data_IF_279666991954
#
_entry.id   IF_279666991954
#
_cell.length_a   1.000
_cell.length_b   1.000
_cell.length_c   1.000
_cell.angle_alpha   90.00
_cell.angle_beta   90.00
_cell.angle_gamma   90.00
#
_symmetry.space_group_name_H-M   'P 1'
#
loop_
_entity.id
_entity.type
_entity.pdbx_description
1 polymer ?
#
# COMPACT_ATOMS: atom_id res chain seq x y z
N UNK A 1 34.54 35.41 -33.51
CA UNK A 1 34.60 33.52 -34.15
C UNK A 1 34.74 33.03 -33.30
N UNK A 2 34.20 31.41 -32.73
CA UNK A 2 33.98 30.36 -31.27
C UNK A 2 33.00 30.34 -30.76
N UNK A 3 32.18 30.02 -30.63
CA UNK A 3 31.64 28.80 -30.91
C UNK A 3 32.58 28.31 -29.74
N UNK A 4 31.77 27.36 -28.72
CA UNK A 4 31.87 26.09 -27.61
C UNK A 4 31.88 26.75 -26.41
N UNK A 5 30.68 26.91 -25.98
CA UNK A 5 30.24 26.27 -24.41
C UNK A 5 28.68 26.42 -24.24
N UNK A 6 28.02 25.81 -24.80
CA UNK A 6 26.37 24.91 -24.60
C UNK A 6 26.24 23.83 -24.61
N UNK A 7 26.93 22.50 -24.64
CA UNK A 7 26.44 21.83 -24.52
C UNK A 7 26.99 21.18 -23.23
N UNK A 8 26.62 21.65 -21.85
CA UNK A 8 27.17 21.57 -20.64
C UNK A 8 25.87 21.06 -19.74
N UNK A 9 25.03 22.38 -20.22
CA UNK A 9 23.71 21.98 -19.61
C UNK A 9 23.04 20.74 -19.45
N UNK A 10 22.93 20.38 -21.03
CA UNK A 10 21.88 19.03 -21.36
C UNK A 10 22.39 17.95 -20.57
N UNK A 11 23.65 17.80 -20.09
CA UNK A 11 24.63 16.22 -19.56
C UNK A 11 24.04 16.26 -18.47
N UNK A 12 23.62 17.19 -17.55
CA UNK A 12 23.75 17.20 -15.88
C UNK A 12 21.76 16.87 -15.77
N UNK A 13 21.08 17.32 -16.37
CA UNK A 13 19.18 17.17 -16.75
C UNK A 13 18.72 15.53 -16.84
N UNK A 14 19.56 14.63 -17.22
CA UNK A 14 19.33 13.20 -17.57
C UNK A 14 19.66 12.52 -16.09
N UNK A 15 20.51 12.54 -14.79
CA UNK A 15 20.61 11.72 -13.62
C UNK A 15 19.25 12.24 -13.01
N UNK A 16 18.94 13.79 -12.70
CA UNK A 16 18.36 14.08 -11.95
C UNK A 16 17.01 13.26 -11.93
N UNK A 17 16.36 13.01 -13.25
CA UNK A 17 15.39 12.53 -13.87
C UNK A 17 15.35 11.20 -13.44
N UNK A 18 16.63 10.20 -13.64
CA UNK A 18 16.65 8.91 -13.12
C UNK A 18 16.49 8.24 -11.98
N UNK A 19 16.78 8.98 -10.74
CA UNK A 19 16.51 9.27 -9.34
C UNK A 19 15.52 9.36 -8.85
N UNK A 20 14.62 10.12 -9.65
CA UNK A 20 13.12 10.05 -9.19
C UNK A 20 12.35 8.96 -9.78
N UNK A 21 12.38 8.05 -10.39
CA UNK A 21 12.23 6.68 -10.80
C UNK A 21 12.87 5.75 -9.79
N UNK A 22 13.23 6.03 -8.69
CA UNK A 22 13.59 4.61 -7.63
C UNK A 22 13.41 5.76 -6.51
N UNK A 23 12.70 7.21 -6.27
CA UNK A 23 12.22 7.12 -5.13
C UNK A 23 10.48 6.70 -5.07
N UNK A 24 10.53 5.29 -4.87
CA UNK A 24 9.61 4.70 -4.75
C UNK A 24 8.44 5.52 -4.01
N UNK A 25 7.20 6.08 -4.09
CA UNK A 25 6.53 6.86 -3.25
C UNK A 25 5.83 6.06 -2.29
N UNK A 26 5.60 6.44 -0.87
CA UNK A 26 5.38 6.09 -0.02
C UNK A 26 3.71 5.03 -0.15
N UNK A 27 3.37 5.68 -1.51
CA UNK A 27 1.84 4.81 -2.36
C UNK A 27 2.23 3.80 -2.56
N UNK A 28 3.79 3.10 -3.28
CA UNK A 28 3.82 2.06 -3.75
C UNK A 28 4.44 1.72 -2.70
N UNK A 29 5.09 2.01 -1.51
CA UNK A 29 5.99 1.63 -0.02
C UNK A 29 4.90 0.09 0.40
N UNK A 30 4.11 -0.11 -0.20
CA UNK A 30 3.06 -1.42 0.46
C UNK A 30 4.22 -2.34 0.57
N UNK A 31 4.94 -2.15 1.35
CA UNK A 31 6.03 -3.52 1.59
C UNK A 31 4.71 -5.11 2.39
N UNK A 32 4.47 -5.56 1.21
CA UNK A 32 3.93 -6.75 1.24
C UNK A 32 4.61 -8.15 2.42
N UNK A 33 4.89 -7.45 3.66
CA UNK A 33 5.03 -8.25 4.24
C UNK A 33 5.26 -7.78 5.91
N UNK A 34 4.19 -7.79 6.48
CA UNK A 34 3.96 -7.17 7.96
C UNK A 34 4.66 -8.76 8.75
N UNK A 35 5.71 -8.39 9.54
CA UNK A 35 5.96 -9.33 10.17
C UNK A 35 4.54 -10.01 10.74
N UNK A 36 5.03 -11.38 11.07
CA UNK A 36 3.93 -12.49 11.05
C UNK A 36 2.57 -11.72 12.27
N UNK A 37 2.50 -10.76 12.27
CA UNK A 37 1.74 -10.44 13.75
C UNK A 37 0.43 -9.96 13.19
N UNK A 38 0.07 -9.98 11.59
CA UNK A 38 -1.28 -9.36 11.59
C UNK A 38 -1.37 -10.78 10.33
N UNK A 39 -2.94 -10.42 9.82
CA UNK A 39 -3.88 -11.78 9.74
C UNK A 39 -3.16 -11.74 7.90
N UNK A 40 -3.01 -12.98 7.83
CA UNK A 40 -2.50 -13.56 6.71
C UNK A 40 -3.92 -14.86 6.12
N UNK A 41 -4.03 -14.56 4.57
CA UNK A 41 -5.04 -15.29 4.10
C UNK A 41 -4.07 -16.45 3.36
N UNK A 42 -4.57 -17.93 4.01
CA UNK A 42 -3.85 -19.05 3.41
C UNK A 42 -4.88 -19.80 3.35
N UNK A 43 -5.34 -20.72 1.90
CA UNK A 43 -6.45 -21.93 1.61
C UNK A 43 -5.35 -22.81 1.57
N UNK A 44 -5.49 -23.76 2.57
CA UNK A 44 -4.55 -24.97 1.98
C UNK A 44 -5.82 -26.34 1.75
N UNK A 45 -5.16 -26.80 0.59
CA UNK A 45 -5.91 -27.67 -0.10
C UNK A 45 -7.17 -27.38 -0.88
N UNK A 46 -7.07 -26.06 -1.39
CA UNK A 46 -8.49 -25.62 -2.26
C UNK A 46 -9.52 -25.40 -1.35
N UNK A 47 -9.70 -25.29 -0.71
CA UNK A 47 -10.85 -24.89 0.36
C UNK A 47 -11.31 -23.41 0.06
N UNK A 48 -12.72 -23.44 -0.10
CA UNK A 48 -13.35 -22.20 -0.65
C UNK A 48 -13.82 -21.48 0.64
N UNK A 49 -14.03 -22.58 2.33
CA UNK A 49 -14.22 -21.73 2.95
C UNK A 49 -13.35 -22.07 4.00
N UNK A 50 -12.46 -21.26 4.77
CA UNK A 50 -11.95 -20.86 5.64
C UNK A 50 -12.19 -20.67 7.04
N UNK A 51 -11.73 -21.33 8.17
CA UNK A 51 -11.90 -20.85 9.81
C UNK A 51 -10.85 -20.83 10.56
N UNK A 52 -11.21 -19.54 11.58
CA UNK A 52 -10.07 -19.42 12.11
C UNK A 52 -10.04 -19.60 13.69
N UNK A 53 -10.09 -20.81 14.36
CA UNK A 53 -10.16 -20.73 16.01
C UNK A 53 -9.47 -19.53 16.87
N UNK A 54 -10.07 -19.09 17.65
CA UNK A 54 -9.56 -17.98 18.62
C UNK A 54 -8.42 -18.04 18.80
N UNK A 55 -7.42 -18.81 18.58
CA UNK A 55 -6.46 -18.92 19.39
C UNK A 55 -5.55 -18.37 18.04
N UNK A 56 -6.19 -18.53 16.42
CA UNK A 56 -5.58 -18.89 15.78
C UNK A 56 -5.75 -17.32 14.67
N UNK A 57 -6.79 -16.32 15.31
CA UNK A 57 -6.84 -15.08 14.83
C UNK A 57 -5.66 -14.32 14.92
N UNK A 58 -5.48 -13.18 13.89
CA UNK A 58 -4.16 -12.55 13.97
C UNK A 58 -4.90 -10.98 13.89
N UNK A 59 -4.86 -9.72 14.40
CA UNK A 59 -5.22 -8.38 13.73
C UNK A 59 -5.44 -8.06 12.19
N UNK A 60 -6.24 -7.53 12.17
CA UNK A 60 -6.68 -7.13 10.78
C UNK A 60 -5.05 -5.50 11.02
N UNK A 61 -4.72 -4.88 9.89
CA UNK A 61 -4.32 -3.66 9.98
C UNK A 61 -5.28 -2.82 9.62
N UNK A 62 -5.66 -1.60 9.88
CA UNK A 62 -6.58 -0.70 9.76
C UNK A 62 -6.50 -0.31 8.05
N UNK A 63 -7.99 -0.24 7.35
CA UNK A 63 -8.08 0.09 6.40
C UNK A 63 -9.50 1.02 5.80
N UNK A 64 -9.40 1.75 5.26
CA UNK A 64 -10.16 2.29 5.22
C UNK A 64 -10.67 2.56 3.13
N UNK A 65 -11.99 2.77 2.70
CA UNK A 65 -12.12 3.24 1.63
C UNK A 65 -13.46 4.12 1.72
N UNK A 66 -13.95 4.98 0.15
CA UNK A 66 -15.09 5.68 0.17
C UNK A 66 -15.94 5.19 0.23
N UNK A 67 -17.24 6.11 0.57
CA UNK A 67 -18.67 5.96 0.93
C UNK A 67 -19.32 5.67 -0.17
N UNK A 68 -20.08 4.35 -0.81
CA UNK A 68 -20.76 4.30 -2.04
C UNK A 68 -21.89 5.23 -2.11
N UNK A 69 -22.24 5.63 -0.21
CA UNK A 69 -23.79 6.35 -0.86
C UNK A 69 -23.39 8.05 -0.26
N UNK A 70 -21.89 8.22 0.06
CA UNK A 70 -21.55 9.71 -0.42
C UNK A 70 -20.16 10.01 -0.29
N UNK A 71 -19.55 10.31 -1.77
CA UNK A 71 -18.10 10.25 -2.05
C UNK A 71 -17.44 11.13 -1.24
N UNK A 72 -18.30 12.22 -0.63
CA UNK A 72 -17.67 13.11 0.40
C UNK A 72 -17.35 12.60 1.84
N UNK A 73 -17.30 11.27 2.14
CA UNK A 73 -17.11 10.41 3.34
C UNK A 73 -16.00 9.13 2.90
N UNK A 74 -15.70 8.96 4.67
CA UNK A 74 -14.31 7.46 3.90
C UNK A 74 -14.84 6.78 5.01
N UNK A 75 -15.27 5.55 5.18
CA UNK A 75 -15.40 4.54 6.31
C UNK A 75 -13.94 3.95 6.53
N UNK A 76 -13.55 3.66 8.13
CA UNK A 76 -12.85 3.39 8.67
C UNK A 76 -13.39 1.49 9.20
N UNK A 77 -12.23 1.00 9.24
CA UNK A 77 -12.69 -0.57 9.91
C UNK A 77 -12.35 0.10 11.67
N UNK A 78 -11.76 1.01 11.75
CA UNK A 78 -11.89 1.80 13.48
C UNK A 78 -13.19 2.60 13.42
N UNK A 79 -13.49 2.71 12.73
CA UNK A 79 -15.09 3.62 13.14
C UNK A 79 -16.13 2.01 13.82
N UNK A 80 -15.75 1.01 13.78
CA UNK A 80 -16.60 -0.10 14.31
C UNK A 80 -15.71 -0.55 15.41
N UNK A 81 -15.08 -0.05 16.08
CA UNK A 81 -14.26 -0.73 17.21
C UNK A 81 -15.78 -1.33 18.08
N UNK A 82 -14.84 -2.33 19.06
CA UNK A 82 -15.55 -3.37 19.99
C UNK A 82 -17.04 -3.85 19.04
N UNK A 83 -16.90 -4.20 17.90
CA UNK A 83 -18.03 -4.96 17.01
C UNK A 83 -17.79 -5.90 16.04
N UNK A 84 -18.73 -6.56 15.69
CA UNK A 84 -18.28 -7.53 14.85
C UNK A 84 -18.68 -7.48 13.45
N UNK A 85 -18.05 -6.99 12.51
CA UNK A 85 -17.61 -6.63 11.05
C UNK A 85 -18.04 -7.56 10.38
N UNK A 86 -18.37 -7.67 9.16
CA UNK A 86 -18.68 -8.54 8.35
C UNK A 86 -18.24 -7.56 6.75
N UNK A 87 -16.99 -8.16 6.10
CA UNK A 87 -16.61 -7.70 4.81
C UNK A 87 -17.29 -8.48 3.41
#
# INVERSE_FOLDING_TARGET
MGRLTSSAAALVLVPALAVAGCSQSEENAQNAVSSGDTFQFISPGGQTTIRYDEADRKPLKDFSGEDLRDESATIHLSDYKDQIVVL
#
